data_IF_381152413829
#
_entry.id   IF_381152413829
#
_cell.length_a   1.000
_cell.length_b   1.000
_cell.length_c   1.000
_cell.angle_alpha   90.00
_cell.angle_beta   90.00
_cell.angle_gamma   90.00
#
_symmetry.space_group_name_H-M   'P 1'
#
loop_
_entity.id
_entity.type
_entity.pdbx_description
1 polymer ?
#
# COMPACT_ATOMS: atom_id res chain seq x y z
N UNK A 1 0.61 -12.38 17.13
CA UNK A 1 1.74 -13.26 16.15
C UNK A 1 0.83 -13.42 15.09
N UNK A 2 1.56 -13.31 14.11
CA UNK A 2 0.71 -13.61 12.56
C UNK A 2 1.65 -15.14 12.51
N UNK A 3 0.97 -15.77 11.99
CA UNK A 3 2.02 -17.43 11.77
C UNK A 3 1.93 -17.08 10.52
N UNK A 4 3.11 -17.59 9.74
CA UNK A 4 4.01 -17.71 8.91
C UNK A 4 5.45 -17.67 8.75
N UNK A 5 5.76 -17.68 7.31
CA UNK A 5 7.55 -17.11 7.17
C UNK A 5 7.55 -15.89 7.44
N UNK A 6 8.49 -15.43 8.03
CA UNK A 6 9.27 -14.10 8.53
C UNK A 6 10.49 -14.06 8.01
N UNK A 7 10.47 -12.65 6.74
CA UNK A 7 11.95 -12.06 6.50
C UNK A 7 11.87 -10.83 6.77
N UNK A 8 13.20 -10.77 7.14
CA UNK A 8 13.29 -8.65 7.13
C UNK A 8 14.21 -8.67 5.92
N UNK A 9 13.64 -7.64 5.32
CA UNK A 9 14.25 -7.29 3.86
C UNK A 9 13.74 -5.93 4.29
N UNK A 10 14.93 -4.41 3.85
CA UNK A 10 14.54 -3.74 3.10
C UNK A 10 13.59 -3.26 1.42
N UNK A 11 12.43 -3.47 1.67
CA UNK A 11 11.43 -3.07 0.14
C UNK A 11 11.78 -2.00 -0.98
N UNK A 12 12.45 -1.13 -0.24
CA UNK A 12 12.89 0.17 -0.66
C UNK A 12 14.29 -0.15 -1.89
N UNK A 13 14.11 -1.53 -1.78
CA UNK A 13 15.23 -1.94 -2.55
C UNK A 13 14.91 -3.13 -3.54
N UNK A 14 15.09 -2.38 -4.95
CA UNK A 14 14.32 -3.45 -5.95
C UNK A 14 14.89 -5.12 -5.84
N UNK A 15 16.06 -5.56 -5.44
CA UNK A 15 16.23 -6.69 -5.26
C UNK A 15 15.64 -7.35 -4.09
N UNK A 16 15.73 -6.74 -3.07
CA UNK A 16 14.88 -7.11 -2.03
C UNK A 16 13.33 -7.52 -2.19
N UNK A 17 12.95 -6.82 -3.00
CA UNK A 17 11.45 -7.27 -3.55
C UNK A 17 11.59 -8.47 -4.19
N UNK A 18 12.40 -8.38 -5.49
CA UNK A 18 12.66 -9.99 -6.40
C UNK A 18 13.15 -11.01 -4.98
N UNK A 19 13.32 -11.02 -3.73
CA UNK A 19 13.53 -11.56 -2.96
C UNK A 19 12.51 -12.10 -2.42
N UNK A 20 11.85 -11.58 -1.50
CA UNK A 20 11.10 -11.54 -0.97
C UNK A 20 9.53 -12.51 -1.84
N UNK A 21 9.15 -12.42 -2.86
CA UNK A 21 8.97 -12.54 -3.90
C UNK A 21 9.31 -14.44 -3.95
N UNK A 22 10.28 -14.23 -4.71
CA UNK A 22 11.23 -15.77 -4.77
C UNK A 22 10.48 -16.83 -3.23
N UNK A 23 10.84 -16.13 -2.35
CA UNK A 23 11.37 -16.86 -0.63
C UNK A 23 9.17 -16.90 -0.63
N UNK A 24 8.49 -16.27 -0.79
CA UNK A 24 7.23 -16.58 -0.46
C UNK A 24 6.66 -17.62 -1.72
N UNK A 25 7.35 -18.33 -2.98
CA UNK A 25 7.14 -18.97 -3.73
C UNK A 25 7.63 -20.21 -3.10
N UNK A 26 9.14 -20.24 -2.78
CA UNK A 26 9.76 -21.09 -2.23
C UNK A 26 9.45 -21.62 -1.17
N UNK A 27 8.80 -21.18 -0.10
CA UNK A 27 7.92 -21.40 1.38
C UNK A 27 6.45 -22.45 0.67
N UNK A 28 5.37 -21.42 -0.33
CA UNK A 28 4.07 -22.04 -0.64
C UNK A 28 4.10 -22.59 -1.95
N UNK A 29 5.28 -22.63 -2.84
CA UNK A 29 5.38 -23.62 -3.98
C UNK A 29 4.43 -22.39 -5.13
N UNK A 30 3.54 -21.43 -4.83
CA UNK A 30 3.14 -21.03 -5.60
C UNK A 30 2.91 -18.98 -4.40
N UNK A 31 2.19 -18.32 -5.48
CA UNK A 31 1.89 -16.82 -5.31
C UNK A 31 0.80 -16.22 -5.18
N UNK A 32 -0.47 -16.48 -4.79
CA UNK A 32 -1.90 -16.43 -4.93
C UNK A 32 -1.89 -14.36 -4.74
N UNK A 33 -1.56 -13.90 -3.44
CA UNK A 33 -1.96 -12.98 -3.27
C UNK A 33 -0.54 -12.16 -2.61
N UNK A 34 -0.27 -10.86 -2.94
CA UNK A 34 0.68 -9.69 -2.17
C UNK A 34 -0.43 -8.30 -1.89
N UNK A 35 -0.32 -8.40 -0.27
CA UNK A 35 -0.57 -7.14 0.07
C UNK A 35 0.22 -6.49 0.41
N UNK A 36 0.15 -4.75 -0.19
CA UNK A 36 1.44 -3.74 0.92
C UNK A 36 0.85 -3.09 1.12
N UNK A 37 1.23 -3.68 2.38
CA UNK A 37 0.58 -2.25 3.41
C UNK A 37 1.67 -1.77 4.33
N UNK A 38 3.26 -1.64 3.57
CA UNK A 38 4.35 -0.84 3.76
C UNK A 38 4.11 0.67 3.02
N UNK A 39 3.85 1.29 4.64
CA UNK A 39 3.91 3.00 3.99
C UNK A 39 4.58 4.21 5.13
N UNK A 40 4.61 4.94 4.78
CA UNK A 40 5.48 6.35 5.79
C UNK A 40 4.12 7.48 5.99
N UNK A 41 4.07 8.75 6.51
CA UNK A 41 3.67 9.68 6.88
C UNK A 41 4.66 10.86 7.26
N UNK A 42 4.34 11.72 6.83
CA UNK A 42 5.12 13.14 7.26
C UNK A 42 3.76 14.08 7.27
N UNK A 43 4.01 15.25 8.24
CA UNK A 43 3.07 16.30 8.70
C UNK A 43 3.89 17.35 8.50
N UNK A 44 3.19 19.06 7.89
CA UNK A 44 3.68 19.90 7.95
C UNK A 44 3.16 20.70 6.67
N UNK A 45 3.42 22.07 6.19
CA UNK A 45 3.46 23.11 5.11
C UNK A 45 4.66 22.44 4.42
N UNK A 46 4.27 22.84 2.94
CA UNK A 46 5.42 22.09 2.19
C UNK A 46 6.93 22.70 2.58
N UNK A 47 6.39 24.23 2.77
CA UNK A 47 7.63 25.17 2.21
C UNK A 47 9.09 24.46 4.25
N UNK A 48 8.15 23.80 4.84
CA UNK A 48 9.19 23.20 5.70
C UNK A 48 9.57 22.01 6.11
N UNK A 49 8.94 20.92 4.96
CA UNK A 49 9.42 20.10 4.49
C UNK A 49 10.39 19.54 4.16
N UNK A 50 11.51 18.83 4.43
CA UNK A 50 12.75 18.81 3.85
C UNK A 50 12.45 17.46 2.94
N UNK A 51 13.65 18.18 2.03
CA UNK A 51 13.65 17.08 0.34
C UNK A 51 13.80 15.62 0.88
N UNK A 52 14.58 15.05 1.51
CA UNK A 52 14.87 13.97 2.11
C UNK A 52 13.49 13.12 2.73
N UNK A 53 12.67 14.04 3.03
CA UNK A 53 11.51 13.58 3.99
C UNK A 53 10.43 13.29 2.34
N UNK A 54 10.47 14.19 1.50
CA UNK A 54 9.94 14.10 0.04
C UNK A 54 10.27 12.81 -0.43
N UNK A 55 11.22 12.69 -0.68
CA UNK A 55 11.88 11.62 -0.91
C UNK A 55 11.79 10.33 -0.64
N UNK A 56 11.83 10.34 0.60
CA UNK A 56 11.51 9.15 1.38
C UNK A 56 9.79 8.54 1.17
N UNK A 57 8.97 9.39 0.56
CA UNK A 57 7.50 9.49 0.92
C UNK A 57 7.22 8.92 -0.32
N UNK A 58 8.47 9.11 -1.30
CA UNK A 58 7.96 8.88 -2.71
C UNK A 58 8.75 7.34 -2.65
N UNK A 59 9.49 6.76 -2.02
CA UNK A 59 10.29 5.68 -2.42
C UNK A 59 9.11 4.88 -1.68
N UNK A 60 8.43 5.03 -0.38
CA UNK A 60 8.18 4.24 0.08
C UNK A 60 6.94 3.75 -0.44
N UNK A 61 5.81 5.22 -0.63
CA UNK A 61 4.45 4.65 -0.70
C UNK A 61 4.28 5.04 -2.27
N UNK A 62 4.89 4.93 -3.21
CA UNK A 62 5.08 4.90 -4.71
C UNK A 62 5.68 4.19 -5.37
N UNK A 63 7.56 4.39 -5.31
CA UNK A 63 8.70 3.25 -5.62
C UNK A 63 7.95 1.79 -5.39
N UNK A 64 8.32 1.74 -4.06
CA UNK A 64 8.26 0.26 -3.31
C UNK A 64 6.73 -0.54 -3.54
N UNK A 65 5.46 0.07 -3.79
CA UNK A 65 3.89 -1.08 -4.38
C UNK A 65 4.58 -1.12 -5.91
N UNK A 66 4.92 0.12 -6.89
CA UNK A 66 5.71 -0.44 -7.95
C UNK A 66 6.79 -1.52 -8.22
N UNK A 67 7.56 -1.29 -7.40
CA UNK A 67 8.68 -2.52 -7.77
C UNK A 67 8.03 -3.66 -6.95
N UNK A 68 7.63 -4.26 -5.86
CA UNK A 68 6.79 -5.09 -5.36
C UNK A 68 5.80 -5.26 -6.57
N UNK A 69 5.37 -5.37 -7.01
CA UNK A 69 4.15 -5.70 -8.73
C UNK A 69 4.79 -5.68 -9.32
N UNK A 70 6.13 -4.66 -10.03
CA UNK A 70 6.69 -5.65 -10.77
C UNK A 70 7.49 -6.78 -10.63
N UNK A 71 7.73 -7.20 -9.29
CA UNK A 71 8.36 -8.49 -9.19
C UNK A 71 7.81 -9.63 -8.74
N UNK A 72 6.18 -9.30 -8.35
CA UNK A 72 5.32 -10.44 -8.01
C UNK A 72 4.28 -10.67 -9.23
N UNK A 73 4.12 -9.72 -9.96
CA UNK A 73 3.21 -10.05 -11.31
C UNK A 73 3.92 -11.00 -12.55
N UNK A 74 5.51 -11.64 -12.26
CA UNK A 74 5.90 -12.82 -12.86
C UNK A 74 5.41 -14.37 -12.38
N UNK A 75 5.65 -13.99 -10.87
CA UNK A 75 5.32 -15.27 -10.39
C UNK A 75 3.59 -16.03 -9.68
N UNK A 76 2.71 -14.61 -9.73
CA UNK A 76 1.79 -14.66 -9.55
C UNK A 76 0.79 -15.45 -10.12
N UNK A 77 -0.10 -16.45 -9.89
CA UNK A 77 -0.78 -17.61 -10.25
C UNK A 77 -1.66 -16.70 -10.98
N UNK A 78 -2.47 -17.31 -12.11
CA UNK A 78 -3.79 -17.12 -12.72
C UNK A 78 -4.90 -17.16 -12.11
N UNK A 79 -5.45 -15.56 -11.83
CA UNK A 79 -6.59 -15.46 -10.50
C UNK A 79 -5.91 -14.76 -9.53
N UNK A 80 -4.67 -14.71 -9.64
CA UNK A 80 -3.90 -13.88 -8.43
C UNK A 80 -4.00 -12.38 -8.28
N UNK A 81 -3.58 -11.91 -7.31
CA UNK A 81 -4.25 -10.49 -6.43
C UNK A 81 -2.94 -9.71 -6.45
N UNK A 82 -3.08 -8.59 -6.68
CA UNK A 82 -2.01 -7.28 -5.75
C UNK A 82 -3.20 -6.77 -5.09
N UNK A 83 -2.84 -6.30 -3.89
CA UNK A 83 -3.42 -5.03 -2.92
C UNK A 83 -2.36 -4.05 -2.54
N UNK A 84 -2.64 -2.80 -3.27
CA UNK A 84 -2.10 -1.73 -2.42
C UNK A 84 -2.96 -0.87 -1.79
N UNK A 85 -2.56 -0.07 -0.46
CA UNK A 85 -3.32 0.59 0.35
C UNK A 85 -2.80 1.89 0.38
N UNK A 86 -3.11 2.60 -0.77
CA UNK A 86 -3.36 4.13 -0.77
C UNK A 86 -3.60 4.83 0.56
N UNK A 87 -4.84 4.97 0.53
CA UNK A 87 -5.72 5.05 1.99
C UNK A 87 -6.53 6.58 1.49
N UNK A 88 -7.31 6.73 2.46
CA UNK A 88 -7.97 7.68 2.00
C UNK A 88 -7.46 9.30 1.16
N UNK A 89 -6.00 9.24 1.33
CA UNK A 89 -5.47 10.91 1.55
C UNK A 89 -5.42 10.60 -0.16
N UNK A 90 -5.20 9.51 -0.94
CA UNK A 90 -5.33 9.37 -2.19
C UNK A 90 -6.48 10.15 -3.01
N UNK A 91 -7.38 10.50 -2.31
CA UNK A 91 -9.15 10.40 -2.64
C UNK A 91 -9.02 12.23 -2.50
N UNK A 92 -8.24 12.27 -1.14
CA UNK A 92 -8.76 13.76 -0.54
C UNK A 92 -7.40 14.72 -0.06
N UNK A 93 -7.04 15.62 -0.52
CA UNK A 93 -6.20 16.71 -0.40
C UNK A 93 -6.35 17.31 0.45
N UNK A 94 -5.51 17.43 1.81
CA UNK A 94 -5.91 17.93 3.05
C UNK A 94 -4.52 18.43 2.97
N UNK A 95 -4.42 20.23 3.71
CA UNK A 95 -3.11 21.08 4.08
C UNK A 95 -2.36 20.37 5.34
N UNK A 96 -1.12 20.79 4.40
CA UNK A 96 0.07 19.80 5.79
C UNK A 96 -0.02 18.30 4.97
N UNK A 97 -0.26 17.97 4.33
CA UNK A 97 0.13 16.91 3.82
C UNK A 97 0.03 16.71 2.22
N UNK A 98 0.52 17.24 1.83
CA UNK A 98 0.42 17.67 0.47
C UNK A 98 1.59 16.73 -0.33
N UNK A 99 2.97 16.77 0.42
CA UNK A 99 3.63 15.75 -0.38
C UNK A 99 3.29 14.22 0.04
N UNK A 100 2.70 13.86 1.23
CA UNK A 100 2.18 12.73 1.50
C UNK A 100 1.10 12.14 0.33
N UNK A 101 -0.37 13.05 0.13
CA UNK A 101 -1.20 13.15 -0.29
C UNK A 101 -0.57 12.63 -1.90
N UNK A 102 0.20 13.54 -2.29
CA UNK A 102 0.92 13.35 -3.55
C UNK A 102 1.36 11.68 -3.55
N UNK A 103 2.02 11.61 -2.93
CA UNK A 103 3.06 10.06 -3.40
C UNK A 103 1.83 9.38 -3.14
N UNK A 104 0.48 9.52 -2.09
CA UNK A 104 -0.30 8.11 -2.51
C UNK A 104 -1.74 7.91 -3.50
N UNK A 105 -1.65 9.52 -4.30
CA UNK A 105 -2.22 9.75 -5.10
C UNK A 105 -1.42 8.93 -6.20
N UNK A 106 -0.40 9.05 -6.36
CA UNK A 106 0.96 8.61 -7.66
C UNK A 106 0.61 6.94 -7.42
N UNK A 107 0.77 6.53 -6.39
CA UNK A 107 0.23 5.07 -6.06
C UNK A 107 -1.32 4.65 -6.60
N UNK A 108 -2.02 5.29 -6.38
CA UNK A 108 -3.60 5.07 -6.53
C UNK A 108 -3.62 5.07 -8.43
N UNK A 109 -2.99 6.08 -8.88
CA UNK A 109 -2.74 6.28 -10.22
C UNK A 109 -2.12 4.73 -11.14
N UNK A 110 -1.03 4.54 -10.62
CA UNK A 110 -0.09 3.06 -11.08
C UNK A 110 -1.48 2.05 -10.46
N UNK A 111 -1.72 1.96 -9.43
CA UNK A 111 -2.96 0.83 -9.42
C UNK A 111 -4.18 0.74 -10.26
N UNK A 112 -4.52 1.66 -10.82
CA UNK A 112 -5.68 2.01 -12.00
C UNK A 112 -4.53 1.86 -13.15
N UNK A 113 -3.63 1.82 -13.77
CA UNK A 113 -3.11 1.83 -15.04
C UNK A 113 -2.94 0.12 -14.86
N UNK A 114 -2.14 -0.10 -13.67
CA UNK A 114 -1.94 -1.41 -13.54
C UNK A 114 -2.61 -2.62 -13.26
N UNK A 115 -4.43 -2.68 -13.44
CA UNK A 115 -5.47 -3.05 -13.45
C UNK A 115 -5.54 -3.69 -14.43
N UNK A 116 -5.40 -2.29 -15.63
CA UNK A 116 -5.56 -2.77 -17.37
C UNK A 116 -4.88 -3.42 -17.58
N UNK A 117 -3.55 -3.44 -17.34
CA UNK A 117 -2.15 -3.98 -17.77
C UNK A 117 -1.79 -5.47 -17.20
N UNK A 118 -3.04 -5.47 -16.24
CA UNK A 118 -2.75 -7.35 -16.02
C UNK A 118 -4.09 -8.06 -15.92
N UNK A 119 -5.42 -7.63 -17.04
CA UNK A 119 -6.59 -7.78 -17.17
C UNK A 119 -5.90 -9.21 -17.90
N UNK A 120 -4.93 -9.32 -18.78
CA UNK A 120 -4.88 -10.47 -19.75
C UNK A 120 -4.33 -11.27 -18.82
N UNK A 121 -3.72 -11.38 -17.86
CA UNK A 121 -3.33 -12.35 -16.97
C UNK A 121 -4.56 -12.73 -16.23
N UNK A 122 -5.10 -11.95 -16.47
CA UNK A 122 -6.05 -12.77 -15.37
C UNK A 122 -6.07 -12.19 -13.56
N UNK A 123 -5.35 -11.23 -13.65
CA UNK A 123 -5.05 -10.81 -11.74
C UNK A 123 -5.48 -10.05 -11.81
N UNK A 124 -5.86 -9.70 -10.35
CA UNK A 124 -6.43 -8.23 -10.23
C UNK A 124 -6.14 -7.27 -8.82
N UNK A 125 -6.11 -6.03 -9.37
CA UNK A 125 -5.40 -5.01 -8.76
C UNK A 125 -6.46 -4.50 -7.60
N UNK A 126 -6.40 -4.50 -6.53
CA UNK A 126 -6.95 -3.56 -5.40
C UNK A 126 -6.54 -2.74 -5.08
N UNK A 127 -7.40 -1.49 -5.19
CA UNK A 127 -6.99 -0.11 -4.75
C UNK A 127 -7.67 -0.08 -3.65
N UNK A 128 -7.25 0.16 -2.37
CA UNK A 128 -7.78 0.46 -1.03
C UNK A 128 -7.57 1.43 -0.54
N UNK A 129 -8.80 2.46 -0.02
CA UNK A 129 -8.30 3.43 0.21
C UNK A 129 -9.17 3.56 1.41
N UNK A 130 -8.77 3.23 2.86
CA UNK A 130 -9.53 3.01 4.03
C UNK A 130 -9.34 4.47 4.56
N UNK A 131 -10.34 4.90 4.97
CA UNK A 131 -9.95 6.67 6.31
C UNK A 131 -8.23 6.13 7.29
N UNK A 132 -8.44 7.01 8.12
CA UNK A 132 -7.56 6.62 9.52
C UNK A 132 -8.05 5.90 10.53
N UNK A 133 -6.93 4.84 10.18
CA UNK A 133 -7.08 4.19 10.68
C UNK A 133 -5.91 3.08 11.72
N UNK A 134 -6.35 3.11 13.13
CA UNK A 134 -5.77 3.03 14.44
C UNK A 134 -4.35 1.86 14.11
N UNK A 135 -3.57 2.09 13.51
CA UNK A 135 -2.12 1.02 13.16
C UNK A 135 -1.13 1.68 13.54
N UNK A 136 -0.93 3.21 14.20
CA UNK A 136 0.02 4.01 14.88
C UNK A 136 0.77 4.35 13.82
N UNK A 137 0.08 4.15 12.21
CA UNK A 137 1.59 5.00 11.75
C UNK A 137 1.22 6.84 11.67
N UNK A 138 0.40 7.05 12.19
CA UNK A 138 -0.01 8.73 12.38
C UNK A 138 1.03 9.17 13.47
N UNK A 139 1.09 8.11 14.55
CA UNK A 139 2.44 8.37 15.54
C UNK A 139 3.84 7.94 15.64
N UNK A 140 4.09 8.37 14.23
CA UNK A 140 5.58 7.92 13.69
C UNK A 140 5.70 8.52 12.63
N UNK A 141 5.06 10.32 12.77
CA UNK A 141 5.78 10.78 11.36
C UNK A 141 7.05 10.66 10.69
N UNK A 142 7.66 10.59 9.44
CA UNK A 142 9.12 11.32 8.88
C UNK A 142 9.47 12.94 9.77
N UNK A 143 8.73 13.50 9.35
CA UNK A 143 8.81 14.61 10.02
C UNK A 143 7.37 15.18 9.96
N UNK A 144 7.66 16.42 10.75
CA UNK A 144 6.46 17.51 11.55
C UNK A 144 5.71 16.67 12.58
N UNK A 145 4.39 17.40 13.38
CA UNK A 145 3.39 16.74 13.99
C UNK A 145 2.42 16.02 13.60
N UNK A 146 2.18 15.27 13.73
CA UNK A 146 0.35 14.61 13.61
C UNK A 146 -0.63 15.68 14.07
N UNK A 147 -1.47 15.94 13.07
CA UNK A 147 -2.55 16.98 13.37
C UNK A 147 -3.85 15.80 14.51
N UNK A 148 -4.03 16.89 15.16
CA UNK A 148 -5.51 16.44 15.71
C UNK A 148 -6.37 15.90 14.80
N UNK A 149 -6.73 14.05 14.98
CA UNK A 149 -7.52 13.53 13.79
C UNK A 149 -8.72 12.92 15.16
N UNK A 150 -9.64 12.46 14.12
CA UNK A 150 -10.49 12.02 15.03
C UNK A 150 -9.99 10.30 15.04
N UNK A 151 -10.77 9.73 16.40
CA UNK A 151 -10.33 8.42 16.56
C UNK A 151 -10.88 7.33 15.52
N UNK A 152 -9.88 6.66 14.83
CA UNK A 152 -9.67 5.90 13.15
C UNK A 152 -10.51 4.44 13.31
N UNK A 153 -10.38 4.43 12.25
CA UNK A 153 -10.89 2.52 12.32
C UNK A 153 -10.20 1.73 13.24
N UNK A 154 -10.60 0.69 13.38
CA UNK A 154 -10.19 -0.74 13.88
C UNK A 154 -9.40 -1.66 13.12
N UNK A 155 -8.18 -1.37 12.94
CA UNK A 155 -7.32 -1.99 12.13
C UNK A 155 -7.48 -3.68 11.56
N UNK A 156 -8.36 -4.16 11.99
CA UNK A 156 -8.78 -5.90 12.16
C UNK A 156 -10.39 -5.84 10.89
N UNK A 157 -10.64 -4.90 11.94
CA UNK A 157 -11.88 -4.21 10.67
C UNK A 157 -11.29 -4.31 9.19
N UNK A 158 -10.97 -3.01 9.15
CA UNK A 158 -10.04 -2.82 7.51
C UNK A 158 -9.98 -4.36 7.23
N UNK A 159 -8.62 -4.87 7.66
CA UNK A 159 -8.05 -6.04 7.57
C UNK A 159 -9.36 -6.75 6.84
N UNK A 160 -10.40 -7.20 7.35
CA UNK A 160 -11.11 -7.94 7.50
C UNK A 160 -12.29 -7.48 5.74
N UNK A 161 -12.31 -6.26 6.00
CA UNK A 161 -13.22 -5.35 4.35
C UNK A 161 -11.86 -6.21 3.33
N UNK A 162 -10.42 -5.75 3.08
CA UNK A 162 -9.51 -6.18 1.98
C UNK A 162 -9.70 -7.95 1.96
N UNK A 163 -10.13 -8.41 2.88
CA UNK A 163 -10.03 -9.85 2.89
C UNK A 163 -10.99 -10.67 2.33
N UNK A 164 -12.20 -9.64 2.28
CA UNK A 164 -13.61 -9.76 1.45
C UNK A 164 -13.67 -9.70 0.38
N UNK A 165 -12.92 -8.48 -0.02
CA UNK A 165 -12.93 -8.17 -1.57
C UNK A 165 -11.62 -8.76 -2.34
N UNK A 166 -10.65 -9.36 -1.42
CA UNK A 166 -9.64 -10.88 -2.33
C UNK A 166 -10.55 -11.75 -2.56
N UNK A 167 -11.80 -12.36 -1.67
CA UNK A 167 -12.21 -13.22 -1.92
C UNK A 167 -13.34 -13.40 -2.96
N UNK A 168 -14.17 -11.84 -2.84
CA UNK A 168 -15.73 -11.69 -3.14
C UNK A 168 -14.95 -10.70 -4.91
N UNK A 169 -13.64 -10.57 -5.28
CA UNK A 169 -13.79 -10.09 -6.74
C UNK A 169 -13.85 -8.63 -7.01
N UNK A 170 -13.90 -7.74 -5.73
CA UNK A 170 -14.48 -6.42 -5.94
C UNK A 170 -12.87 -6.29 -5.89
N UNK A 171 -12.70 -5.19 -6.86
CA UNK A 171 -11.20 -4.07 -7.14
C UNK A 171 -10.89 -2.54 -6.72
N UNK A 172 -11.95 -1.95 -6.46
CA UNK A 172 -11.69 -0.75 -6.04
C UNK A 172 -12.95 -0.49 -4.93
N UNK A 173 -11.69 -0.30 -3.49
CA UNK A 173 -12.34 -0.20 -2.68
C UNK A 173 -11.98 1.73 -2.05
N UNK A 174 -12.91 2.43 -2.14
CA UNK A 174 -12.53 4.16 -2.02
C UNK A 174 -13.15 3.81 -0.13
N UNK A 175 -12.80 4.90 0.19
CA UNK A 175 -12.77 5.20 1.90
C UNK A 175 -14.54 5.01 1.93
N UNK A 176 -15.39 5.17 1.59
CA UNK A 176 -16.93 4.55 1.77
C UNK A 176 -17.07 2.96 1.71
N UNK A 177 -16.00 2.42 1.99
CA UNK A 177 -16.55 0.88 1.70
C UNK A 177 -15.96 0.30 3.40
N UNK A 178 -15.03 1.15 3.90
CA UNK A 178 -14.49 0.91 5.17
C UNK A 178 -15.63 1.31 6.12
N UNK A 179 -16.68 0.98 6.88
CA UNK A 179 -17.36 1.30 7.79
C UNK A 179 -17.40 0.92 9.15
#
# INVERSE_FOLDING_TARGET
DVPGHRLALDLRDPLSCEAAVRAAVGHAGKLDVVVNAVGVVAFGPIEELSVDTMEELFMTNTFLPIMLAKAALGALTQGGVIVNIPGVIAEQNLPGMAAYGASKAAARSFDEALAREARRRKIRVIDARPPHTETGLADRPLEGQTPKMPHGLDPVAVAATICEAIAGGTADLPSTAFT
#
